data_IF_804523040334
#
_entry.id   IF_804523040334
#
_cell.length_a   1.000
_cell.length_b   1.000
_cell.length_c   1.000
_cell.angle_alpha   90.00
_cell.angle_beta   90.00
_cell.angle_gamma   90.00
#
_symmetry.space_group_name_H-M   'P 1'
#
loop_
_entity.id
_entity.type
_entity.pdbx_description
1 polymer ?
#
# COMPACT_ATOMS: atom_id res chain seq x y z
N UNK A 1 14.25 -14.04 32.71
CA UNK A 1 12.99 -15.42 33.08
C UNK A 1 11.94 -14.39 32.43
N UNK A 2 11.20 -13.77 31.58
CA UNK A 2 11.11 -14.31 30.06
C UNK A 2 10.71 -13.44 29.17
N UNK A 3 11.07 -13.36 27.42
CA UNK A 3 11.03 -12.21 27.01
C UNK A 3 9.99 -13.39 25.76
N UNK A 4 9.35 -13.68 26.22
CA UNK A 4 8.06 -14.20 25.59
C UNK A 4 7.91 -13.11 24.42
N UNK A 5 8.73 -13.64 23.17
CA UNK A 5 8.10 -12.76 21.61
C UNK A 5 6.80 -12.32 21.70
N UNK A 6 6.03 -11.23 21.79
CA UNK A 6 4.70 -10.42 21.43
C UNK A 6 4.20 -11.08 20.25
N UNK A 7 3.85 -11.77 19.31
CA UNK A 7 3.47 -11.97 18.25
C UNK A 7 2.72 -10.84 17.48
N UNK A 8 2.95 -11.22 15.84
CA UNK A 8 2.47 -10.10 15.37
C UNK A 8 0.87 -11.38 14.84
N UNK A 9 0.16 -10.16 15.59
CA UNK A 9 -1.49 -9.94 15.57
C UNK A 9 -2.10 -8.97 14.88
N UNK A 10 -0.83 -7.37 14.36
CA UNK A 10 -1.60 -6.43 14.29
C UNK A 10 -2.23 -5.97 12.86
N UNK A 11 -2.14 -7.31 11.91
CA UNK A 11 -2.89 -7.12 10.39
C UNK A 11 -4.11 -7.39 10.90
N UNK A 12 -4.88 -8.75 11.45
CA UNK A 12 -5.54 -8.96 11.73
C UNK A 12 -6.66 -7.55 13.09
N UNK A 13 -5.85 -7.61 14.12
CA UNK A 13 -6.17 -6.46 14.80
C UNK A 13 -6.94 -4.90 13.87
N UNK A 14 -6.05 -4.74 13.15
CA UNK A 14 -6.45 -3.12 12.18
C UNK A 14 -7.51 -3.61 11.63
N UNK A 15 -7.80 -4.77 10.64
CA UNK A 15 -8.42 -5.46 9.46
C UNK A 15 -9.31 -5.47 10.70
N UNK A 16 -9.76 -6.30 11.83
CA UNK A 16 -11.12 -6.37 12.93
C UNK A 16 -11.28 -5.08 13.31
N UNK A 17 -10.83 -3.94 12.93
CA UNK A 17 -11.54 -2.39 13.85
C UNK A 17 -12.70 -2.46 13.19
N UNK A 18 -13.97 -2.34 14.15
CA UNK A 18 -15.16 -2.54 13.09
C UNK A 18 -15.25 -1.91 12.23
N UNK A 19 -14.89 -0.58 12.11
CA UNK A 19 -15.30 0.39 11.29
C UNK A 19 -14.58 0.49 9.79
N UNK A 20 -12.91 -0.60 9.33
CA UNK A 20 -12.65 -1.12 8.30
C UNK A 20 -13.38 -2.50 7.82
N UNK A 21 -14.01 -3.38 8.74
CA UNK A 21 -14.80 -4.11 8.01
C UNK A 21 -16.15 -3.84 7.96
N UNK A 22 -17.04 -2.89 8.94
CA UNK A 22 -18.11 -1.91 8.18
C UNK A 22 -17.96 -1.47 6.59
N UNK A 23 -17.07 -1.41 6.34
CA UNK A 23 -16.70 -0.75 4.91
C UNK A 23 -16.51 -1.99 3.70
N UNK A 24 -16.01 -2.94 4.43
CA UNK A 24 -16.14 -4.24 3.52
C UNK A 24 -16.78 -5.21 4.63
N UNK A 25 -18.39 -5.08 4.50
CA UNK A 25 -19.11 -6.13 5.14
C UNK A 25 -19.29 -7.41 3.58
N UNK A 26 -19.54 -8.55 4.21
CA UNK A 26 -18.94 -10.29 3.49
C UNK A 26 -20.18 -10.09 2.98
N UNK A 27 -21.34 -9.51 2.47
CA UNK A 27 -22.85 -9.94 1.98
C UNK A 27 -22.02 -8.87 0.41
N UNK A 28 -21.65 -7.57 0.63
CA UNK A 28 -20.88 -6.33 -0.04
C UNK A 28 -19.94 -7.43 -1.05
N UNK A 29 -18.75 -7.82 -0.63
CA UNK A 29 -18.04 -8.92 -1.36
C UNK A 29 -18.25 -9.96 -1.95
N UNK A 30 -19.35 -10.61 -2.03
CA UNK A 30 -20.29 -11.82 -2.30
C UNK A 30 -21.02 -11.10 -3.64
N UNK A 31 -21.57 -9.77 -3.43
CA UNK A 31 -22.37 -9.18 -4.70
C UNK A 31 -21.25 -8.81 -5.65
N UNK A 32 -19.88 -8.83 -5.68
CA UNK A 32 -18.71 -7.80 -6.66
C UNK A 32 -18.65 -9.74 -7.35
N UNK A 33 -19.52 -9.61 -8.24
CA UNK A 33 -19.42 -11.30 -8.80
C UNK A 33 -18.09 -11.68 -9.06
N UNK A 34 -16.92 -10.84 -9.68
CA UNK A 34 -15.43 -11.26 -9.76
C UNK A 34 -15.07 -11.78 -8.79
N UNK A 35 -15.00 -11.07 -7.56
CA UNK A 35 -14.10 -11.77 -6.07
C UNK A 35 -14.95 -12.73 -5.45
N UNK A 36 -15.99 -13.55 -5.50
CA UNK A 36 -16.89 -14.52 -5.52
C UNK A 36 -16.27 -15.54 -6.51
N UNK A 37 -15.69 -15.46 -7.54
CA UNK A 37 -14.75 -16.56 -7.93
C UNK A 37 -13.51 -16.61 -8.30
N UNK A 38 -13.21 -15.67 -7.58
CA UNK A 38 -11.68 -15.49 -6.70
C UNK A 38 -11.53 -15.95 -5.03
N UNK A 39 -12.96 -16.64 -4.47
CA UNK A 39 -13.15 -17.39 -3.47
C UNK A 39 -12.55 -16.63 -2.21
N UNK A 40 -12.74 -15.02 -2.20
CA UNK A 40 -12.32 -14.14 -1.52
C UNK A 40 -13.45 -14.37 0.06
N UNK A 41 -12.29 -14.85 1.16
CA UNK A 41 -13.42 -15.18 2.11
C UNK A 41 -13.20 -14.15 3.48
N UNK A 42 -12.52 -13.37 3.45
CA UNK A 42 -12.02 -12.01 3.99
C UNK A 42 -11.75 -10.97 3.73
N UNK A 43 -11.25 -9.91 4.39
CA UNK A 43 -10.73 -8.48 3.63
C UNK A 43 -9.27 -8.28 3.14
N UNK A 44 -8.53 -9.37 4.55
CA UNK A 44 -7.40 -9.77 3.87
C UNK A 44 -7.00 -10.52 3.24
N UNK A 45 -7.78 -11.49 2.60
CA UNK A 45 -7.57 -12.48 1.27
C UNK A 45 -7.62 -11.23 0.51
N UNK A 46 -8.64 -10.41 0.21
CA UNK A 46 -9.16 -9.22 -0.71
C UNK A 46 -7.23 -8.88 -0.97
N UNK A 47 -6.85 -8.49 0.12
CA UNK A 47 -5.81 -7.58 0.34
C UNK A 47 -4.74 -8.14 -0.41
N UNK A 48 -4.42 -9.25 -0.10
CA UNK A 48 -3.06 -10.37 -0.28
C UNK A 48 -3.33 -10.30 -1.81
N UNK A 49 -4.70 -10.11 -2.20
CA UNK A 49 -4.48 -10.46 -4.39
C UNK A 49 -3.58 -9.20 -4.78
N UNK A 50 -4.09 -7.87 -4.59
CA UNK A 50 -3.30 -7.28 -4.89
C UNK A 50 -1.62 -7.08 -4.28
N UNK A 51 -1.09 -7.12 -3.42
CA UNK A 51 -0.02 -7.18 -2.56
C UNK A 51 0.24 -8.86 -1.92
N UNK A 52 1.07 -9.26 -3.40
CA UNK A 52 0.92 -10.65 -3.47
C UNK A 52 2.39 -10.48 -2.36
N UNK A 53 2.32 -11.88 -1.85
CA UNK A 53 3.51 -12.68 -1.15
C UNK A 53 4.83 -12.24 -2.24
N UNK A 54 5.04 -12.86 -3.21
CA UNK A 54 6.12 -12.40 -4.34
C UNK A 54 6.24 -10.89 -4.31
N UNK A 55 5.00 -10.08 -4.58
CA UNK A 55 5.47 -8.30 -4.65
C UNK A 55 5.81 -7.88 -2.95
N UNK A 56 5.56 -8.48 -2.19
CA UNK A 56 5.85 -8.15 -0.68
C UNK A 56 7.63 -8.37 -0.81
N UNK A 57 8.01 -9.52 -0.74
CA UNK A 57 9.73 -10.34 -1.02
C UNK A 57 10.55 -9.16 -1.74
N UNK A 58 10.03 -9.39 -2.46
CA UNK A 58 10.53 -8.15 -3.55
C UNK A 58 11.11 -6.29 -3.49
N UNK A 59 9.90 -6.08 -2.77
CA UNK A 59 9.68 -4.52 -1.59
C UNK A 59 10.40 -5.30 -0.45
N UNK A 60 10.51 -6.32 0.50
CA UNK A 60 11.67 -6.34 0.97
C UNK A 60 13.34 -6.38 0.65
N UNK A 61 13.54 -6.78 -0.35
CA UNK A 61 14.64 -7.62 -0.66
C UNK A 61 15.44 -6.00 -1.27
N UNK A 62 14.34 -5.66 -2.40
CA UNK A 62 15.08 -4.16 -2.69
C UNK A 62 14.93 -2.99 -1.77
N UNK A 63 14.59 -3.06 -1.06
CA UNK A 63 14.74 -2.00 0.38
C UNK A 63 15.58 -2.04 0.92
N UNK A 64 16.46 -3.85 1.44
CA UNK A 64 17.37 -4.20 2.07
C UNK A 64 18.54 -3.49 0.97
N UNK A 65 18.54 -3.75 0.00
CA UNK A 65 19.60 -3.90 -1.16
C UNK A 65 19.93 -2.46 -1.06
N UNK A 66 19.09 -1.43 -0.97
CA UNK A 66 19.19 0.20 -1.11
C UNK A 66 19.37 1.01 0.20
N UNK A 67 18.83 0.13 1.18
CA UNK A 67 19.61 0.83 2.45
C UNK A 67 21.10 0.44 2.15
N UNK A 68 21.53 -0.47 1.71
CA UNK A 68 23.00 -0.92 1.93
C UNK A 68 23.90 -0.28 1.41
N UNK A 69 23.10 0.14 0.07
CA UNK A 69 23.82 0.86 -1.13
C UNK A 69 23.87 2.14 -0.77
N UNK A 70 23.76 2.94 0.44
CA UNK A 70 23.25 4.12 0.91
C UNK A 70 24.49 4.40 2.15
N UNK A 71 25.03 3.19 2.34
CA UNK A 71 25.80 3.21 3.39
C UNK A 71 25.19 2.76 4.97
N UNK A 72 23.72 2.55 4.67
CA UNK A 72 23.62 1.56 6.23
C UNK A 72 23.01 0.10 5.93
N UNK A 73 24.24 -0.79 6.12
CA UNK A 73 24.07 -1.71 5.90
C UNK A 73 23.17 -2.56 7.13
N UNK A 74 23.79 -1.98 8.42
CA UNK A 74 22.59 -2.31 9.48
C UNK A 74 21.01 -2.42 9.50
N UNK A 75 20.84 -1.77 8.38
CA UNK A 75 19.57 -1.94 8.16
C UNK A 75 19.03 -3.01 7.72
N UNK A 76 17.98 -3.82 8.07
CA UNK A 76 17.03 -4.93 7.82
C UNK A 76 15.99 -4.88 8.41
N UNK A 77 14.56 -4.77 6.72
CA UNK A 77 13.35 -4.78 7.25
C UNK A 77 12.96 -6.43 6.98
N UNK A 78 11.64 -6.45 7.61
CA UNK A 78 10.85 -7.44 7.29
C UNK A 78 10.06 -7.93 6.74
N UNK A 79 9.58 -8.80 6.52
CA UNK A 79 7.83 -8.92 5.27
C UNK A 79 6.45 -8.34 6.45
N UNK A 80 7.20 -8.83 7.86
CA UNK A 80 6.07 -8.04 8.72
C UNK A 80 5.99 -7.00 9.22
N UNK A 81 7.22 -6.03 9.29
CA UNK A 81 7.45 -4.22 8.98
C UNK A 81 6.93 -3.96 7.69
N UNK A 82 7.25 -4.69 6.96
CA UNK A 82 6.55 -4.03 5.22
C UNK A 82 5.00 -3.93 5.70
N UNK A 83 4.42 -5.36 5.92
CA UNK A 83 2.82 -5.53 6.46
C UNK A 83 2.15 -4.62 7.35
N UNK A 84 3.14 -4.02 8.65
CA UNK A 84 2.60 -3.37 9.63
C UNK A 84 3.05 -1.92 8.60
N UNK A 85 3.55 -1.64 7.85
CA UNK A 85 3.99 -0.32 7.47
C UNK A 85 2.81 0.37 6.69
N UNK A 86 2.22 -1.35 5.67
CA UNK A 86 1.30 -0.85 4.71
C UNK A 86 -0.16 -0.93 5.54
N UNK A 87 -0.50 -1.25 6.90
CA UNK A 87 -1.32 -1.57 7.68
C UNK A 87 -1.59 0.55 8.41
N UNK A 88 -0.49 0.72 8.83
CA UNK A 88 -0.15 2.20 9.16
C UNK A 88 -0.27 2.90 8.15
N UNK A 89 -0.13 3.03 7.01
CA UNK A 89 -0.59 3.83 5.46
C UNK A 89 -2.39 3.74 5.51
N UNK A 90 -2.42 2.76 5.66
CA UNK A 90 -3.91 2.62 5.24
C UNK A 90 -5.13 3.11 6.30
N UNK A 91 -4.38 2.77 7.82
CA UNK A 91 -5.27 3.36 8.61
C UNK A 91 -5.21 4.73 8.44
N UNK A 92 -3.93 5.20 7.57
CA UNK A 92 -3.71 6.74 7.81
C UNK A 92 -4.67 7.48 6.90
N UNK A 93 -5.27 6.89 5.55
CA UNK A 93 -5.96 7.05 4.96
C UNK A 93 -7.54 7.66 5.53
N UNK A 94 -7.44 6.43 6.60
CA UNK A 94 -9.23 6.39 7.00
C UNK A 94 -8.98 7.58 8.33
N UNK A 95 -8.22 7.40 8.28
CA UNK A 95 -8.12 8.39 9.74
C UNK A 95 -7.19 9.41 9.34
N UNK A 96 -7.14 10.55 8.88
CA UNK A 96 -6.08 11.73 8.55
C UNK A 96 -5.57 12.46 9.49
N UNK A 97 -4.29 12.50 9.93
CA UNK A 97 -4.02 13.31 11.24
C UNK A 97 -3.40 14.59 10.38
N UNK A 98 -3.09 15.69 10.77
CA UNK A 98 -2.61 17.06 10.61
C UNK A 98 -1.05 16.80 9.89
N UNK A 99 -0.58 16.29 11.14
CA UNK A 99 0.75 15.44 10.45
C UNK A 99 0.82 13.99 11.07
N UNK A 100 1.89 13.30 10.25
CA UNK A 100 2.05 11.78 10.16
C UNK A 100 2.78 11.56 11.84
N UNK A 101 3.33 12.14 12.71
CA UNK A 101 3.86 12.25 13.75
C UNK A 101 2.58 11.93 15.33
N UNK A 102 1.41 12.72 14.37
CA UNK A 102 0.45 12.33 15.56
C UNK A 102 0.45 10.71 15.40
N UNK A 103 0.04 10.00 14.70
CA UNK A 103 -0.19 8.53 14.98
C UNK A 103 0.26 7.96 16.38
N UNK A 104 1.73 8.52 16.76
CA UNK A 104 2.63 7.89 17.82
C UNK A 104 2.46 8.75 18.96
N UNK A 105 1.12 10.14 18.85
CA UNK A 105 1.17 10.72 20.21
C UNK A 105 0.09 9.93 20.94
N UNK A 106 0.12 9.59 22.41
CA UNK A 106 -0.26 8.95 23.57
C UNK A 106 -1.11 9.68 24.13
N UNK A 107 -1.07 10.54 24.01
CA UNK A 107 -1.93 11.77 24.76
C UNK A 107 -3.70 10.74 24.96
N UNK A 108 -4.45 11.00 26.01
CA UNK A 108 -5.34 10.02 26.57
C UNK A 108 -6.73 10.67 25.66
N UNK A 109 -6.69 11.90 25.14
CA UNK A 109 -7.87 11.73 24.22
C UNK A 109 -7.76 11.38 22.67
N UNK A 110 -6.51 10.67 21.78
CA UNK A 110 -6.10 10.35 20.83
C UNK A 110 -6.41 8.83 20.57
N UNK A 111 -6.24 7.67 21.80
CA UNK A 111 -6.18 6.58 21.54
C UNK A 111 -5.51 5.75 20.52
N UNK A 112 -4.49 6.33 20.12
CA UNK A 112 -3.47 5.70 18.84
C UNK A 112 -2.70 4.37 19.21
N UNK A 113 -2.81 3.75 20.35
CA UNK A 113 -2.05 2.54 20.64
C UNK A 113 -1.97 1.57 19.97
N UNK A 114 -2.73 1.56 19.13
CA UNK A 114 -2.34 0.40 17.92
C UNK A 114 -1.79 0.72 17.33
N UNK A 115 -1.18 2.14 16.76
CA UNK A 115 0.05 2.41 15.56
C UNK A 115 1.58 2.67 16.56
N UNK A 116 1.26 3.08 17.62
CA UNK A 116 2.49 3.29 18.63
C UNK A 116 2.60 1.60 19.05
N UNK A 117 1.59 0.43 19.52
CA UNK A 117 2.13 -0.51 19.68
C UNK A 117 2.47 -1.30 18.50
N UNK A 118 2.24 -1.16 17.47
CA UNK A 118 2.68 -1.90 16.06
C UNK A 118 4.16 -1.89 15.57
N UNK A 119 4.09 -0.84 15.34
CA UNK A 119 5.57 -0.05 15.05
C UNK A 119 6.31 1.29 15.83
N UNK A 120 7.70 1.00 16.24
CA UNK A 120 8.20 2.10 16.59
C UNK A 120 8.14 3.48 15.48
N UNK A 121 8.12 4.64 15.71
CA UNK A 121 7.79 5.56 15.25
C UNK A 121 9.15 5.90 14.14
N UNK A 122 10.64 5.68 14.54
CA UNK A 122 11.93 5.66 14.21
C UNK A 122 11.91 4.62 13.30
N UNK A 123 11.50 3.53 13.18
CA UNK A 123 11.13 2.28 12.51
C UNK A 123 10.77 2.18 11.17
N UNK A 124 9.03 2.74 11.56
CA UNK A 124 8.58 3.45 10.23
C UNK A 124 8.85 4.77 9.54
N UNK A 125 9.98 5.49 10.36
CA UNK A 125 10.47 6.44 9.00
C UNK A 125 11.60 6.13 8.55
N UNK A 126 12.42 4.89 9.26
CA UNK A 126 13.60 4.76 8.49
C UNK A 126 13.57 3.85 7.33
N UNK A 127 12.14 3.36 7.38
CA UNK A 127 11.99 1.85 6.38
C UNK A 127 10.98 3.13 5.00
N UNK A 128 10.19 3.87 5.47
CA UNK A 128 10.16 4.94 4.40
C UNK A 128 11.14 5.66 3.61
N UNK A 129 12.03 5.66 4.49
CA UNK A 129 13.23 6.23 3.81
C UNK A 129 14.13 5.47 2.81
N UNK A 130 13.92 4.38 3.42
CA UNK A 130 14.72 3.01 2.09
C UNK A 130 13.97 2.25 1.01
N UNK A 131 12.73 2.29 1.39
CA UNK A 131 11.20 1.90 0.62
C UNK A 131 11.82 1.77 -0.69
N UNK A 132 12.25 0.87 -1.52
CA UNK A 132 12.58 0.31 -2.98
C UNK A 132 11.76 -0.62 -3.47
N UNK A 133 11.48 -0.63 -4.75
CA UNK A 133 10.53 -1.70 -5.75
C UNK A 133 11.91 -2.18 -6.96
N UNK A 134 12.96 -1.40 -7.04
CA UNK A 134 13.79 -2.14 -7.87
C UNK A 134 15.06 -1.54 -7.84
N UNK A 135 16.08 -2.40 -8.67
CA UNK A 135 17.46 -2.57 -8.17
C UNK A 135 17.90 -1.26 -8.87
N UNK A 136 18.49 -0.38 -8.37
CA UNK A 136 19.31 0.84 -9.35
C UNK A 136 20.80 0.23 -9.63
N UNK A 137 21.08 -0.73 -9.54
CA UNK A 137 22.21 -1.04 -10.56
C UNK A 137 21.75 -1.52 -12.11
N UNK A 138 20.70 -1.91 -12.05
CA UNK A 138 20.12 -2.45 -13.45
C UNK A 138 19.28 -1.21 -13.68
N UNK A 139 19.54 -0.14 -13.67
CA UNK A 139 18.74 1.30 -14.30
C UNK A 139 18.10 1.15 -15.99
N UNK A 140 17.47 0.82 -16.64
CA UNK A 140 17.24 1.16 -17.68
C UNK A 140 16.72 3.00 -18.42
N UNK A 141 17.01 3.25 -18.95
CA UNK A 141 16.39 4.25 -19.33
C UNK A 141 14.98 4.41 -19.63
N UNK A 142 14.00 4.07 -18.92
CA UNK A 142 12.91 4.52 -18.38
C UNK A 142 12.83 5.05 -17.14
N UNK A 143 11.99 6.03 -17.27
CA UNK A 143 11.22 7.23 -16.23
C UNK A 143 10.51 6.18 -15.15
N UNK A 144 9.96 5.46 -15.55
CA UNK A 144 9.18 4.27 -14.67
C UNK A 144 9.65 2.82 -13.91
N UNK A 145 11.03 2.27 -14.43
CA UNK A 145 11.42 1.77 -14.34
C UNK A 145 11.53 1.44 -12.66
N UNK A 146 11.56 2.15 -11.38
CA UNK A 146 11.95 1.97 -10.13
C UNK A 146 10.35 1.33 -9.81
N UNK A 147 9.18 1.80 -9.88
CA UNK A 147 8.36 1.85 -10.09
C UNK A 147 7.38 0.57 -10.54
N UNK A 148 7.91 0.18 -11.98
CA UNK A 148 7.65 -1.06 -13.13
C UNK A 148 7.30 -2.44 -12.52
N UNK A 149 8.03 -2.78 -11.26
CA UNK A 149 7.79 -4.45 -10.65
C UNK A 149 6.27 -4.17 -9.62
N UNK A 150 5.71 -3.07 -9.00
CA UNK A 150 4.82 -2.77 -8.96
C UNK A 150 3.62 -2.70 -9.57
N UNK A 151 3.82 -2.32 -10.47
CA UNK A 151 2.77 -2.20 -11.93
C UNK A 151 2.75 -3.01 -12.34
N UNK A 152 3.67 -4.21 -12.73
CA UNK A 152 3.32 -5.43 -13.02
C UNK A 152 2.52 -6.39 -12.53
N UNK A 153 3.13 -6.84 -11.01
CA UNK A 153 2.36 -7.44 -10.60
C UNK A 153 0.49 -6.52 -10.18
N UNK A 154 0.53 -5.74 -10.22
CA UNK A 154 -0.78 -4.89 -9.93
C UNK A 154 -1.73 -5.21 -11.58
N UNK A 155 -1.36 -5.38 -12.75
CA UNK A 155 -1.61 -6.00 -14.11
C UNK A 155 -1.57 -6.97 -13.90
N UNK A 156 -1.13 -8.14 -13.39
CA UNK A 156 -1.28 -9.56 -13.88
C UNK A 156 -2.51 -9.47 -13.03
N UNK A 157 -2.78 -9.07 -11.64
CA UNK A 157 -4.12 -9.25 -10.88
C UNK A 157 -5.40 -8.53 -11.56
N UNK A 158 -5.48 -7.47 -12.26
CA UNK A 158 -6.76 -6.85 -13.01
C UNK A 158 -6.79 -7.29 -14.27
N UNK A 159 -5.74 -8.44 -14.80
CA UNK A 159 -6.01 -9.44 -15.99
C UNK A 159 -6.98 -10.24 -15.51
N UNK A 160 -6.95 -11.12 -14.44
CA UNK A 160 -7.59 -12.34 -13.63
C UNK A 160 -9.00 -11.73 -13.27
N UNK A 161 -9.01 -10.59 -13.09
CA UNK A 161 -10.23 -9.49 -12.59
C UNK A 161 -11.82 -9.44 -14.01
N UNK A 162 -12.61 -10.31 -13.94
CA UNK A 162 -13.51 -10.61 -14.48
C UNK A 162 -14.02 -8.99 -14.86
N UNK A 163 -13.50 -8.20 -16.40
CA UNK A 163 -14.38 -6.60 -16.81
C UNK A 163 -16.19 -7.13 -16.73
N UNK A 164 -16.89 -6.18 -16.31
CA UNK A 164 -18.45 -6.05 -16.21
C UNK A 164 -18.78 -6.13 -17.87
N UNK A 165 -20.03 -6.18 -18.29
CA UNK A 165 -20.28 -5.65 -19.88
C UNK A 165 -20.08 -4.28 -20.28
N UNK A 166 -19.42 -3.37 -19.46
CA UNK A 166 -19.47 -1.84 -19.52
C UNK A 166 -18.02 -1.31 -18.48
N UNK A 167 -16.97 -0.64 -19.54
CA UNK A 167 -16.27 -0.20 -18.94
C UNK A 167 -16.03 1.11 -19.22
N UNK A 168 -15.79 2.43 -18.32
CA UNK A 168 -15.55 3.42 -18.83
C UNK A 168 -13.81 4.08 -18.24
N UNK A 169 -13.26 4.51 -19.36
CA UNK A 169 -12.26 4.49 -19.78
C UNK A 169 -12.02 6.34 -18.49
N UNK A 170 -11.18 6.59 -17.89
CA UNK A 170 -10.78 7.89 -17.95
C UNK A 170 -9.07 8.19 -16.81
N UNK A 171 -9.26 9.18 -16.93
CA UNK A 171 -7.65 9.71 -16.11
C UNK A 171 -7.83 10.15 -14.79
N UNK A 172 -6.83 9.46 -14.06
CA UNK A 172 -6.60 9.38 -12.54
C UNK A 172 -5.69 10.51 -12.21
N UNK A 173 -5.34 11.41 -11.75
CA UNK A 173 -4.35 12.83 -11.27
C UNK A 173 -3.97 12.40 -9.61
N UNK A 174 -3.15 11.82 -9.78
CA UNK A 174 -2.28 11.57 -8.31
C UNK A 174 -1.32 13.05 -7.80
N UNK A 175 -1.54 13.87 -6.83
CA UNK A 175 -0.98 15.12 -6.70
C UNK A 175 0.27 14.54 -6.52
N UNK A 176 1.36 15.62 -6.76
CA UNK A 176 3.07 15.27 -6.60
C UNK A 176 3.56 16.57 -6.86
N UNK A 177 4.45 17.05 -5.87
CA UNK A 177 4.83 18.30 -5.76
C UNK A 177 6.12 18.19 -6.21
N UNK A 178 7.00 16.77 -6.16
CA UNK A 178 8.53 16.90 -6.33
C UNK A 178 9.10 16.96 -8.26
N UNK A 179 10.20 16.70 -8.45
CA UNK A 179 10.10 17.18 -9.66
C UNK A 179 10.57 15.74 -10.15
N UNK A 180 9.84 15.19 -11.21
CA UNK A 180 9.81 14.03 -12.10
C UNK A 180 9.53 14.27 -13.35
N UNK A 181 10.06 13.30 -14.22
CA UNK A 181 9.88 13.49 -15.96
C UNK A 181 8.51 13.88 -16.32
N UNK A 182 7.93 12.67 -16.02
CA UNK A 182 6.37 12.11 -16.11
C UNK A 182 5.24 13.27 -15.46
N UNK A 183 5.49 14.23 -14.72
CA UNK A 183 5.06 15.33 -14.23
C UNK A 183 3.99 16.11 -15.08
N UNK A 184 2.83 16.14 -15.21
CA UNK A 184 2.35 17.21 -16.06
C UNK A 184 1.28 17.76 -15.19
N UNK A 185 0.87 18.65 -16.31
CA UNK A 185 -0.13 20.00 -16.07
C UNK A 185 -1.11 20.07 -16.28
N UNK A 186 -2.35 20.01 -15.83
CA UNK A 186 -3.61 20.20 -16.66
C UNK A 186 -4.33 21.47 -16.62
N UNK A 187 -4.26 22.33 -17.62
CA UNK A 187 -4.55 24.28 -17.51
C UNK A 187 -5.91 24.21 -16.58
N UNK A 188 -7.02 23.73 -16.63
CA UNK A 188 -8.04 23.44 -15.68
C UNK A 188 -8.40 22.87 -13.82
N UNK A 189 -7.08 22.31 -13.79
CA UNK A 189 -6.88 22.12 -12.61
C UNK A 189 -5.26 22.65 -11.49
N UNK A 190 -5.72 23.42 -10.41
CA UNK A 190 -4.64 23.82 -9.76
C UNK A 190 -3.92 22.69 -9.27
N UNK A 191 -3.57 21.65 -9.95
CA UNK A 191 -2.48 20.39 -8.98
C UNK A 191 -1.64 20.21 -10.04
N UNK A 192 -0.26 19.89 -9.64
CA UNK A 192 0.06 18.73 -10.44
C UNK A 192 0.39 17.39 -9.91
N UNK A 193 0.20 16.34 -10.80
CA UNK A 193 0.17 15.17 -10.38
C UNK A 193 0.68 14.39 -12.02
N UNK A 194 0.50 12.60 -11.05
CA UNK A 194 0.90 11.70 -12.17
C UNK A 194 -0.26 11.62 -12.76
N UNK A 195 -0.71 11.42 -13.99
CA UNK A 195 -1.53 10.65 -15.22
C UNK A 195 -1.79 9.63 -15.06
N UNK A 196 -2.31 8.37 -13.47
CA UNK A 196 -2.52 6.88 -13.93
C UNK A 196 -4.13 6.66 -14.86
N UNK A 197 -3.99 6.06 -15.74
CA UNK A 197 -5.17 5.44 -16.84
C UNK A 197 -5.67 4.41 -15.83
N UNK A 198 -7.00 4.60 -15.69
CA UNK A 198 -7.81 3.98 -15.37
C UNK A 198 -9.22 3.63 -15.05
N UNK A 199 -9.56 2.50 -16.03
CA UNK A 199 -10.66 1.89 -15.90
C UNK A 199 -11.64 1.66 -15.19
N UNK A 200 -13.00 2.13 -14.42
CA UNK A 200 -13.71 1.58 -14.05
C UNK A 200 -14.81 0.75 -14.72
N UNK A 201 -15.19 -0.32 -13.74
CA UNK A 201 -16.07 -1.34 -13.95
C UNK A 201 -17.40 -0.42 -13.19
N UNK A 202 -18.74 -1.11 -13.71
CA UNK A 202 -20.01 -0.78 -13.36
C UNK A 202 -20.03 -1.86 -12.05
N UNK A 203 -19.76 -0.97 -10.71
CA UNK A 203 -19.51 -1.58 -9.59
C UNK A 203 -18.25 -0.98 -9.28
N UNK A 204 -17.46 0.44 -9.23
CA UNK A 204 -16.56 1.00 -8.70
C UNK A 204 -15.13 0.53 -8.38
N UNK A 205 -14.45 -0.56 -9.67
CA UNK A 205 -13.38 -1.13 -9.10
C UNK A 205 -12.99 -0.04 -10.64
N UNK A 206 -10.97 -0.02 -10.46
CA UNK A 206 -10.46 0.56 -11.28
C UNK A 206 -9.84 -0.63 -11.38
N UNK A 207 -9.23 -0.77 -12.76
CA UNK A 207 -8.07 -1.53 -13.91
C UNK A 207 -7.63 -0.32 -14.29
N UNK A 208 -6.10 -1.03 -13.97
CA UNK A 208 -4.36 -0.21 -14.46
C UNK A 208 -4.74 -0.60 -16.00
#
# INVERSE_FOLDING_TARGET
MDVQLRRPKLLLELVEQKAIMASFRGEEIQRLGCFAKLAVKSPIDAFNLFLTRDLVKLIVEQTNVYAASNGERSFQVSEEEIFTLLGVLLLSGYRPYPSRRFYWNLADDKENYLVANAIRRTIFESILQFLHLADNSKLVPDSMFKVQPLFDSLNEFFKIMSLGKSCTVDESMIPYYGHHVVRTKKWWWPFFGWAVDVSCVQGGFYIG
#
